data_IF_153602760636
#
_entry.id   IF_153602760636
#
_cell.length_a   1.000
_cell.length_b   1.000
_cell.length_c   1.000
_cell.angle_alpha   90.00
_cell.angle_beta   90.00
_cell.angle_gamma   90.00
#
_symmetry.space_group_name_H-M   'P 1'
#
loop_
_entity.id
_entity.type
_entity.pdbx_description
1 polymer ?
#
# COMPACT_ATOMS: atom_id res chain seq x y z
N UNK A 1 5.14 6.93 19.75
CA UNK A 1 4.51 6.94 18.68
C UNK A 1 5.87 6.26 18.19
N UNK A 2 4.93 5.07 16.65
CA UNK A 2 5.66 4.55 16.07
C UNK A 2 6.36 5.37 14.53
N UNK A 3 7.16 5.26 14.53
CA UNK A 3 8.08 5.94 13.15
C UNK A 3 7.25 5.40 11.87
N UNK A 4 7.14 6.49 10.52
CA UNK A 4 7.19 6.21 9.76
C UNK A 4 7.65 4.77 9.08
N UNK A 5 8.71 4.68 9.28
CA UNK A 5 9.54 3.52 8.77
C UNK A 5 8.97 2.08 9.47
N UNK A 6 8.53 1.93 10.80
CA UNK A 6 8.17 0.93 11.71
C UNK A 6 6.60 0.81 10.92
N UNK A 7 5.74 1.75 10.48
CA UNK A 7 4.63 1.51 9.67
C UNK A 7 5.00 0.88 8.44
N UNK A 8 6.14 1.09 7.71
CA UNK A 8 5.74 1.26 6.15
C UNK A 8 6.27 -0.64 6.53
N UNK A 9 7.53 -0.78 7.30
CA UNK A 9 8.11 -2.26 7.27
C UNK A 9 7.14 -3.08 7.89
N UNK A 10 6.41 -2.55 8.95
CA UNK A 10 5.07 -3.68 9.04
C UNK A 10 4.37 -3.98 7.98
N UNK A 11 3.91 -2.98 7.31
CA UNK A 11 3.12 -3.02 6.01
C UNK A 11 3.92 -4.29 5.09
N UNK A 12 4.79 -3.99 4.19
CA UNK A 12 6.16 -4.88 4.06
C UNK A 12 5.68 -6.56 4.26
N UNK A 13 6.03 -6.39 5.75
CA UNK A 13 6.06 -7.56 6.49
C UNK A 13 4.53 -8.25 6.45
N UNK A 14 3.17 -7.85 6.49
CA UNK A 14 1.67 -8.34 6.38
C UNK A 14 1.65 -8.43 5.01
N UNK A 15 2.05 -7.86 4.03
CA UNK A 15 1.88 -8.88 2.59
C UNK A 15 2.75 -9.64 2.26
N UNK A 16 4.08 -9.51 2.98
CA UNK A 16 4.63 -10.46 2.47
C UNK A 16 3.91 -12.01 3.09
N UNK A 17 3.81 -12.40 4.49
CA UNK A 17 2.97 -12.85 5.54
C UNK A 17 1.68 -13.24 4.59
N UNK A 18 0.91 -12.36 4.25
CA UNK A 18 -0.37 -13.07 3.24
C UNK A 18 0.22 -13.22 2.13
N UNK A 19 1.09 -13.60 1.05
CA UNK A 19 1.67 -14.02 -0.02
C UNK A 19 2.24 -15.42 0.72
N UNK A 20 2.74 -15.38 0.90
CA UNK A 20 3.23 -16.77 1.80
C UNK A 20 2.33 -17.84 2.35
N UNK A 21 1.14 -16.96 2.68
CA UNK A 21 0.02 -18.26 3.46
C UNK A 21 -0.96 -18.72 2.43
N UNK A 22 -1.31 -17.51 1.48
CA UNK A 22 -1.95 -17.65 0.18
C UNK A 22 -0.98 -19.26 -0.62
N UNK A 23 0.38 -19.74 -0.49
CA UNK A 23 0.78 -20.51 -1.37
C UNK A 23 0.83 -21.77 -0.88
N UNK A 24 0.63 -21.62 0.37
CA UNK A 24 0.51 -22.95 1.08
C UNK A 24 -1.00 -23.57 1.42
N UNK A 25 -1.82 -22.26 1.31
CA UNK A 25 -3.74 -23.01 1.50
C UNK A 25 -4.29 -22.78 0.45
N UNK A 26 -3.40 -22.87 -1.20
CA UNK A 26 -4.02 -23.39 -2.55
C UNK A 26 -5.36 -22.05 -2.64
N UNK A 27 -4.97 -21.14 -2.04
CA UNK A 27 -5.58 -19.70 -2.02
C UNK A 27 -5.92 -19.20 -3.50
N UNK A 28 -7.38 -18.74 -4.27
CA UNK A 28 -7.68 -18.39 -5.05
C UNK A 28 -6.68 -16.74 -4.85
N UNK A 29 -5.72 -16.79 -6.73
CA UNK A 29 -4.84 -15.55 -6.87
C UNK A 29 -6.00 -14.17 -6.30
N UNK A 30 -6.86 -14.13 -6.98
CA UNK A 30 -8.21 -13.16 -6.48
C UNK A 30 -8.68 -13.35 -5.40
N UNK A 31 -8.72 -14.12 -4.05
CA UNK A 31 -8.35 -13.89 -2.71
C UNK A 31 -7.27 -12.80 -2.11
N UNK A 32 -6.47 -13.73 -2.72
CA UNK A 32 -5.35 -13.42 -2.15
C UNK A 32 -4.72 -11.81 -2.36
N UNK A 33 -5.04 -10.91 -3.92
CA UNK A 33 -5.20 -9.56 -4.45
C UNK A 33 -6.22 -8.70 -3.68
N UNK A 34 -7.28 -9.12 -3.09
CA UNK A 34 -8.15 -8.43 -2.50
C UNK A 34 -8.00 -8.71 -1.08
N UNK A 35 -7.12 -9.49 -0.41
CA UNK A 35 -7.05 -9.30 1.14
C UNK A 35 -5.32 -8.16 1.12
N UNK A 36 -4.36 -8.18 -0.35
CA UNK A 36 -3.67 -7.48 -0.12
C UNK A 36 -4.02 -6.21 -0.28
N UNK A 37 -5.11 -5.45 -1.16
CA UNK A 37 -5.62 -4.72 -1.30
C UNK A 37 -6.35 -3.97 -0.10
N UNK A 38 -7.05 -5.20 -0.02
CA UNK A 38 -7.95 -4.18 2.05
C UNK A 38 -6.81 -3.76 2.44
N UNK A 39 -5.69 -4.91 2.97
CA UNK A 39 -4.96 -4.34 4.12
C UNK A 39 -4.00 -3.58 3.70
N UNK A 40 -3.68 -2.99 2.71
CA UNK A 40 -3.09 -1.91 2.24
C UNK A 40 -3.85 -0.18 2.33
N UNK A 41 -4.74 -0.28 1.61
CA UNK A 41 -6.00 0.24 2.03
C UNK A 41 -6.07 1.08 3.66
N UNK A 42 -5.90 -0.18 4.52
CA UNK A 42 -5.95 0.28 6.21
C UNK A 42 -4.92 0.72 6.38
N UNK A 43 -3.60 0.31 5.91
CA UNK A 43 -2.26 0.55 6.78
C UNK A 43 -2.33 1.96 6.13
N UNK A 44 -2.50 2.47 5.28
CA UNK A 44 -2.13 3.84 4.72
C UNK A 44 -2.73 4.41 4.82
N UNK A 45 -4.14 4.75 5.10
CA UNK A 45 -5.01 5.68 5.50
C UNK A 45 -5.52 5.87 6.40
N UNK A 46 -5.11 4.68 7.59
CA UNK A 46 -5.13 4.77 9.03
C UNK A 46 -3.44 4.72 9.55
N UNK A 47 -2.79 4.75 9.19
CA UNK A 47 -1.43 4.76 9.62
C UNK A 47 -0.33 5.54 8.84
N UNK A 48 0.04 5.02 8.12
CA UNK A 48 1.04 6.01 7.27
C UNK A 48 0.86 7.17 6.19
N UNK A 49 0.09 7.29 6.07
CA UNK A 49 -0.47 8.86 5.66
C UNK A 49 -0.33 9.79 6.89
N UNK A 50 -1.26 9.39 8.00
CA UNK A 50 -0.85 10.05 9.36
C UNK A 50 0.44 10.25 9.67
N UNK A 51 1.37 9.09 9.70
CA UNK A 51 2.74 9.83 9.89
C UNK A 51 3.40 10.28 8.90
N UNK A 52 3.13 10.61 7.71
CA UNK A 52 3.99 11.11 6.74
C UNK A 52 2.87 12.76 6.76
N UNK A 53 1.94 12.95 7.00
CA UNK A 53 1.76 14.67 7.52
C UNK A 53 1.95 14.90 8.36
N UNK A 54 2.54 14.16 9.68
CA UNK A 54 2.95 14.90 10.99
C UNK A 54 4.84 14.89 10.50
N UNK A 55 5.02 14.35 9.78
CA UNK A 55 6.60 14.00 9.35
C UNK A 55 7.32 16.00 8.58
N UNK A 56 6.59 16.45 7.68
CA UNK A 56 6.64 17.17 7.09
C UNK A 56 5.31 17.71 6.23
N UNK A 57 4.89 18.84 6.25
CA UNK A 57 3.33 19.32 5.26
C UNK A 57 4.58 19.82 4.58
N UNK A 58 5.56 19.96 3.90
CA UNK A 58 5.93 20.49 2.43
C UNK A 58 6.03 19.41 0.84
N UNK A 59 5.67 18.29 1.92
CA UNK A 59 6.07 16.57 0.75
C UNK A 59 3.99 16.47 0.21
N UNK A 60 3.51 17.61 -0.36
CA UNK A 60 2.04 17.13 -0.38
C UNK A 60 2.28 16.91 -1.21
N UNK A 61 3.11 16.66 -2.79
CA UNK A 61 3.30 15.76 -3.71
C UNK A 61 3.30 15.02 -3.56
N UNK A 62 3.68 14.37 -2.42
CA UNK A 62 4.42 12.92 -2.23
C UNK A 62 2.80 11.97 -1.44
N UNK A 63 2.14 13.01 -0.75
CA UNK A 63 1.04 12.37 -0.07
C UNK A 63 -0.57 12.28 -1.05
N UNK A 64 -0.33 13.37 -2.19
CA UNK A 64 -1.07 13.79 -3.03
C UNK A 64 -1.31 12.51 -3.68
N UNK A 65 -0.10 11.89 -4.27
CA UNK A 65 -0.14 10.69 -5.27
C UNK A 65 -0.35 9.25 -4.62
N UNK A 66 0.06 9.39 -3.40
CA UNK A 66 -0.20 7.94 -2.55
C UNK A 66 -1.64 7.95 -2.56
N UNK A 67 -2.18 9.46 -2.24
CA UNK A 67 -4.03 9.21 -2.27
C UNK A 67 -4.35 9.04 -3.72
N UNK A 68 -3.62 9.38 -4.46
CA UNK A 68 -4.48 9.12 -5.93
C UNK A 68 -4.32 7.45 -6.10
N UNK A 69 -3.55 6.87 -5.98
CA UNK A 69 -2.96 5.30 -6.13
C UNK A 69 -4.01 4.20 -5.10
N UNK A 70 -4.26 5.19 -3.79
CA UNK A 70 -5.19 4.47 -3.14
C UNK A 70 -6.33 4.66 -3.58
N UNK A 71 -7.02 5.80 -3.97
CA UNK A 71 -7.90 6.07 -4.65
C UNK A 71 -8.69 5.00 -5.64
N UNK A 72 -7.32 4.85 -6.52
CA UNK A 72 -6.99 3.92 -7.72
C UNK A 72 -7.32 2.50 -6.80
N UNK A 73 -6.52 1.92 -6.27
CA UNK A 73 -6.70 0.74 -5.75
C UNK A 73 -7.99 0.07 -4.87
N UNK A 74 -8.84 1.40 -4.95
CA UNK A 74 -10.17 1.34 -3.91
C UNK A 74 -11.34 0.84 -5.06
N UNK A 75 -11.06 1.42 -6.18
CA UNK A 75 -11.83 1.16 -7.17
C UNK A 75 -10.97 -0.03 -7.71
N UNK A 76 -10.19 -0.61 -7.87
CA UNK A 76 -9.92 -2.01 -8.30
C UNK A 76 -10.46 -2.76 -7.57
N UNK A 77 -10.29 -2.84 -6.08
CA UNK A 77 -11.07 -3.72 -5.20
C UNK A 77 -12.54 -3.57 -5.07
N UNK A 78 -13.28 -2.41 -5.28
CA UNK A 78 -14.82 -2.60 -5.44
C UNK A 78 -15.01 -3.28 -6.66
N UNK A 79 -14.11 -3.48 -8.25
CA UNK A 79 -13.95 -3.91 -8.77
C UNK A 79 -14.04 -5.84 -9.07
N UNK A 80 -13.04 -5.97 -7.89
CA UNK A 80 -12.91 -7.11 -7.43
C UNK A 80 -14.03 -7.71 -6.73
N UNK A 81 -15.00 -6.88 -6.20
CA UNK A 81 -16.25 -7.55 -5.43
C UNK A 81 -17.16 -7.46 -6.01
N UNK A 82 -17.58 -7.33 -7.98
CA UNK A 82 -18.33 -7.42 -8.96
C UNK A 82 -18.36 -8.45 -9.34
N UNK A 83 -19.10 -9.59 -9.65
CA UNK A 83 -19.12 -10.97 -10.73
C UNK A 83 -18.81 -11.02 -11.78
N UNK A 84 -18.20 -9.31 -12.45
CA UNK A 84 -17.71 -9.53 -13.78
C UNK A 84 -16.57 -8.62 -13.21
N UNK A 85 -15.11 -9.19 -13.62
CA UNK A 85 -13.68 -8.62 -13.27
C UNK A 85 -13.89 -8.46 -14.42
N UNK A 86 -13.14 -6.83 -14.81
CA UNK A 86 -12.25 -6.16 -15.86
C UNK A 86 -11.32 -7.31 -16.17
N UNK A 87 -10.92 -7.52 -17.27
CA UNK A 87 -9.87 -8.47 -17.81
C UNK A 87 -8.01 -8.12 -16.72
N UNK A 88 -8.24 -7.08 -16.88
CA UNK A 88 -6.98 -6.74 -16.10
C UNK A 88 -6.59 -5.97 -14.93
N UNK A 89 -7.91 -6.37 -14.01
CA UNK A 89 -7.93 -5.67 -12.73
C UNK A 89 -6.89 -6.28 -11.68
N UNK A 90 -6.46 -7.83 -12.24
CA UNK A 90 -5.36 -7.98 -11.20
C UNK A 90 -4.00 -7.39 -11.71
N UNK A 91 -3.74 -7.20 -12.77
CA UNK A 91 -2.41 -6.92 -13.13
C UNK A 91 -2.67 -5.12 -12.55
N UNK A 92 -3.45 -4.85 -12.81
CA UNK A 92 -3.33 -3.33 -12.29
C UNK A 92 -3.34 -3.01 -10.55
N UNK A 93 -4.43 -4.29 -10.04
CA UNK A 93 -3.79 -4.04 -8.75
C UNK A 93 -1.89 -4.61 -8.11
N UNK A 94 -1.83 -5.32 -9.35
CA UNK A 94 -0.34 -5.90 -8.14
C UNK A 94 0.86 -4.58 -8.92
N UNK A 95 0.52 -3.88 -9.93
CA UNK A 95 1.38 -2.50 -10.56
C UNK A 95 0.73 -1.27 -9.14
N UNK A 96 -0.22 -1.10 -9.31
CA UNK A 96 -0.63 -0.21 -8.22
C UNK A 96 0.08 -0.69 -6.46
N UNK A 97 -0.31 -1.81 -5.66
CA UNK A 97 0.85 -2.34 -5.06
C UNK A 97 2.04 -2.02 -4.95
N UNK A 98 2.87 -2.38 -6.24
CA UNK A 98 3.93 -2.15 -6.61
C UNK A 98 4.29 -0.43 -6.77
N UNK A 99 3.85 0.51 -6.64
CA UNK A 99 3.98 2.04 -7.22
C UNK A 99 3.84 2.44 -5.61
N UNK A 100 2.98 1.93 -4.88
CA UNK A 100 2.97 2.23 -3.17
C UNK A 100 4.26 1.61 -2.84
N UNK A 101 4.76 0.74 -2.63
CA UNK A 101 5.85 0.50 -2.39
C UNK A 101 6.93 0.89 -2.20
N UNK A 102 7.19 1.71 -4.12
CA UNK A 102 8.25 2.21 -4.23
C UNK A 102 8.49 3.54 -3.55
N UNK A 103 6.97 4.71 -3.47
CA UNK A 103 6.69 5.83 -3.22
C UNK A 103 7.01 5.95 -1.44
N UNK A 104 6.02 4.36 -0.59
CA UNK A 104 7.19 4.42 0.76
C UNK A 104 8.52 4.16 0.78
N UNK A 105 9.12 3.34 0.05
CA UNK A 105 10.79 3.31 0.02
C UNK A 105 11.26 5.18 -0.14
N UNK A 106 10.80 5.76 -0.95
CA UNK A 106 11.00 7.29 -1.21
C UNK A 106 10.68 8.25 0.16
N UNK A 107 9.73 7.94 0.51
CA UNK A 107 9.06 8.43 1.61
C UNK A 107 10.05 8.20 2.86
N UNK A 108 10.57 7.02 3.20
CA UNK A 108 11.43 6.99 4.31
C UNK A 108 13.10 7.52 4.15
N UNK A 109 13.55 7.45 2.59
CA UNK A 109 14.83 8.10 2.52
C UNK A 109 14.79 9.13 2.23
N UNK A 110 13.86 10.30 2.28
CA UNK A 110 13.90 11.82 2.26
C UNK A 110 13.73 11.30 4.48
N UNK A 111 13.16 10.35 5.36
CA UNK A 111 12.82 10.79 6.43
C UNK A 111 14.70 10.66 6.77
N UNK A 112 15.52 9.80 6.42
CA UNK A 112 16.55 9.65 6.59
C UNK A 112 17.86 10.69 6.33
N UNK A 113 17.41 11.23 5.43
CA UNK A 113 18.68 12.68 4.76
C UNK A 113 17.89 13.63 5.88
N UNK A 114 16.49 13.80 6.22
CA UNK A 114 16.69 15.19 7.43
C UNK A 114 17.32 14.89 8.54
N UNK A 115 17.34 13.53 9.08
CA UNK A 115 17.68 12.76 10.38
C UNK A 115 19.59 13.14 10.31
N UNK A 116 19.99 12.85 9.20
CA UNK A 116 21.51 12.93 8.89
C UNK A 116 22.06 14.19 8.81
N UNK A 117 21.13 15.47 8.78
CA UNK A 117 21.60 16.74 9.25
C UNK A 117 21.39 18.01 10.02
#
# INVERSE_FOLDING_TARGET
>A
MTTLRQEIDRWEADLENIASTSQSDDWFLEEQRLTEALHTLTAFRGRIIPALVAQEPHDGILVDEIEHLLDHLQDLRDDLYRTVHPPNSYREVAETLGALRALSRVAVRFERALEDV
#
